data_IF_272464485760
#
_entry.id   IF_272464485760
#
_cell.length_a   1.000
_cell.length_b   1.000
_cell.length_c   1.000
_cell.angle_alpha   90.00
_cell.angle_beta   90.00
_cell.angle_gamma   90.00
#
_symmetry.space_group_name_H-M   'P 1'
#
loop_
_entity.id
_entity.type
_entity.pdbx_description
1 polymer ?
#
# COMPACT_ATOMS: atom_id res chain seq x y z
N UNK A 1 82.37 -50.68 34.96
CA UNK A 1 82.23 -50.73 36.32
C UNK A 1 80.50 -51.06 36.54
N UNK A 2 79.90 -52.42 36.92
CA UNK A 2 80.18 -53.10 38.50
C UNK A 2 78.60 -52.16 38.96
N UNK A 3 77.92 -53.00 38.77
CA UNK A 3 76.99 -52.38 39.72
C UNK A 3 75.82 -53.36 40.11
N UNK A 4 76.15 -54.75 40.56
CA UNK A 4 74.96 -55.76 41.26
C UNK A 4 74.58 -55.67 42.19
N UNK A 5 73.04 -55.22 42.60
CA UNK A 5 72.35 -55.51 43.96
C UNK A 5 70.71 -56.05 43.45
N UNK A 6 71.16 -57.59 44.36
CA UNK A 6 69.96 -58.22 44.48
C UNK A 6 69.26 -57.98 45.93
N UNK A 7 67.67 -57.45 46.16
CA UNK A 7 67.04 -58.72 47.10
C UNK A 7 65.41 -58.42 46.79
N UNK A 8 64.61 -59.22 47.28
CA UNK A 8 63.02 -59.08 47.16
C UNK A 8 62.29 -59.61 48.66
N UNK A 9 60.92 -58.90 48.27
CA UNK A 9 60.26 -59.26 49.31
C UNK A 9 58.82 -58.92 48.58
N UNK A 10 57.77 -60.17 48.13
CA UNK A 10 57.26 -61.00 49.03
C UNK A 10 55.69 -59.58 49.37
N UNK A 11 54.31 -60.88 49.20
CA UNK A 11 53.33 -60.60 49.68
C UNK A 11 52.43 -59.83 49.23
N UNK A 12 51.01 -60.22 49.08
CA UNK A 12 49.78 -59.09 48.92
C UNK A 12 48.82 -59.35 47.69
N UNK A 13 47.87 -60.21 47.41
CA UNK A 13 46.92 -60.80 46.56
C UNK A 13 45.88 -60.30 47.37
N UNK A 14 45.54 -58.93 47.50
CA UNK A 14 43.95 -58.37 47.34
C UNK A 14 43.16 -58.90 46.71
N UNK A 15 42.38 -59.68 46.69
CA UNK A 15 41.43 -60.31 46.03
C UNK A 15 40.12 -59.44 46.35
N UNK A 16 39.80 -58.49 45.74
CA UNK A 16 38.20 -57.75 45.70
C UNK A 16 37.18 -58.61 44.94
N UNK A 17 36.10 -58.93 46.00
CA UNK A 17 35.19 -59.42 45.35
C UNK A 17 34.21 -58.23 44.63
N UNK A 18 34.08 -58.77 43.15
CA UNK A 18 33.47 -57.82 42.11
C UNK A 18 32.00 -58.15 42.23
N UNK A 19 31.60 -57.07 43.35
CA UNK A 19 29.93 -57.19 43.69
C UNK A 19 29.54 -56.92 41.89
N UNK A 20 29.28 -57.95 41.10
CA UNK A 20 28.48 -57.94 40.12
C UNK A 20 26.71 -57.78 40.58
N UNK A 21 26.64 -56.51 40.80
CA UNK A 21 24.88 -56.64 41.23
C UNK A 21 24.42 -56.67 40.07
N UNK A 22 23.45 -57.75 39.68
CA UNK A 22 22.53 -57.97 38.61
C UNK A 22 22.51 -56.55 37.57
N UNK A 23 23.31 -56.45 36.64
CA UNK A 23 22.92 -55.29 35.68
C UNK A 23 21.56 -55.80 35.13
N UNK A 24 20.71 -55.72 35.34
CA UNK A 24 19.06 -55.60 35.12
C UNK A 24 19.12 -54.98 33.59
N UNK A 25 19.78 -55.12 32.67
CA UNK A 25 19.34 -54.94 31.16
C UNK A 25 18.12 -54.25 30.96
N UNK A 26 17.77 -52.62 31.04
CA UNK A 26 16.95 -52.69 30.35
C UNK A 26 16.56 -52.51 28.78
N UNK A 27 16.60 -53.73 28.74
CA UNK A 27 16.13 -54.36 27.33
C UNK A 27 14.80 -54.14 26.57
N UNK A 28 14.04 -53.94 27.16
CA UNK A 28 12.55 -53.07 26.76
C UNK A 28 12.45 -51.60 26.88
N UNK A 29 13.20 -50.70 27.18
CA UNK A 29 13.16 -49.21 27.01
C UNK A 29 13.33 -48.84 25.91
N UNK A 30 13.77 -49.24 25.30
CA UNK A 30 14.43 -48.87 23.43
C UNK A 30 13.49 -47.86 22.55
N UNK A 31 12.36 -49.10 22.49
CA UNK A 31 11.23 -48.89 22.06
C UNK A 31 10.25 -47.88 22.39
N UNK A 32 10.21 -47.72 23.59
CA UNK A 32 9.75 -46.18 24.37
C UNK A 32 10.54 -45.09 24.67
N UNK A 33 11.27 -44.98 24.43
CA UNK A 33 12.36 -44.19 24.19
C UNK A 33 12.16 -43.54 22.50
N UNK A 34 12.51 -44.51 21.53
CA UNK A 34 12.22 -44.34 20.42
C UNK A 34 10.76 -43.18 19.89
N UNK A 35 9.51 -43.71 20.83
CA UNK A 35 8.13 -43.17 20.23
C UNK A 35 8.63 -42.00 21.02
N UNK A 36 8.83 -42.18 22.05
CA UNK A 36 9.03 -40.13 22.57
C UNK A 36 9.97 -39.29 21.68
N UNK A 37 11.15 -39.79 21.68
CA UNK A 37 11.79 -38.62 20.28
C UNK A 37 11.15 -38.76 19.07
N UNK A 38 10.50 -39.39 18.41
CA UNK A 38 9.55 -38.82 17.52
C UNK A 38 8.30 -38.59 17.67
N UNK A 39 7.49 -38.57 18.98
CA UNK A 39 6.53 -37.63 19.36
C UNK A 39 6.87 -36.17 19.46
N UNK A 40 8.23 -36.01 20.51
CA UNK A 40 8.35 -34.88 20.25
C UNK A 40 9.26 -33.92 19.01
N UNK A 41 9.69 -35.16 18.00
CA UNK A 41 10.56 -34.31 16.74
C UNK A 41 9.45 -33.67 15.68
N UNK A 42 8.22 -34.57 16.10
CA UNK A 42 6.62 -34.56 15.41
C UNK A 42 6.33 -33.06 16.15
N UNK A 43 6.05 -32.88 17.03
CA UNK A 43 5.29 -32.12 18.00
C UNK A 43 6.43 -30.62 17.43
N UNK A 44 7.25 -30.48 17.70
CA UNK A 44 8.97 -29.50 17.59
C UNK A 44 8.25 -28.67 16.03
N UNK A 45 8.10 -30.15 14.79
CA UNK A 45 8.09 -29.46 13.85
C UNK A 45 7.32 -28.84 13.52
N UNK A 46 6.15 -29.22 14.45
CA UNK A 46 4.63 -28.91 13.83
C UNK A 46 4.36 -27.34 14.49
N UNK A 47 5.08 -26.96 15.90
CA UNK A 47 5.45 -25.88 16.24
C UNK A 47 6.19 -24.85 15.67
N UNK A 48 7.58 -25.53 14.89
CA UNK A 48 8.00 -24.70 13.87
C UNK A 48 7.47 -24.66 12.78
N UNK A 49 6.95 -24.95 12.00
CA UNK A 49 6.00 -24.65 10.83
C UNK A 49 4.50 -23.60 10.83
N UNK A 50 4.30 -23.79 12.56
CA UNK A 50 3.05 -23.03 12.88
C UNK A 50 3.73 -21.62 13.05
N UNK A 51 5.31 -21.77 13.55
CA UNK A 51 5.73 -19.76 13.78
C UNK A 51 6.40 -19.41 12.28
N UNK A 52 6.62 -20.23 11.37
CA UNK A 52 7.11 -19.47 10.34
C UNK A 52 5.81 -19.37 8.98
N UNK A 53 4.35 -19.77 9.18
CA UNK A 53 3.37 -20.11 8.66
C UNK A 53 2.92 -18.27 9.54
N UNK A 54 3.08 -17.97 10.64
CA UNK A 54 2.69 -17.00 11.27
C UNK A 54 3.50 -15.83 10.63
N UNK A 55 4.73 -15.99 10.78
CA UNK A 55 5.91 -14.61 10.18
C UNK A 55 5.51 -14.63 8.88
N UNK A 56 5.15 -15.41 8.03
CA UNK A 56 4.77 -14.93 6.44
C UNK A 56 3.43 -14.36 6.61
N UNK A 57 2.32 -14.33 7.43
CA UNK A 57 1.23 -14.11 7.48
C UNK A 57 1.69 -12.41 7.47
N UNK A 58 2.45 -12.49 9.08
CA UNK A 58 2.41 -10.86 9.52
C UNK A 58 3.25 -10.41 8.44
N UNK A 59 4.11 -10.80 7.68
CA UNK A 59 5.54 -10.01 7.02
C UNK A 59 4.49 -9.53 5.65
N UNK A 60 3.65 -10.35 5.00
CA UNK A 60 2.12 -9.89 4.01
C UNK A 60 1.26 -8.95 4.65
N UNK A 61 0.81 -9.24 5.78
CA UNK A 61 0.00 -7.90 6.62
C UNK A 61 0.71 -6.51 6.75
N UNK A 62 1.83 -6.92 7.58
CA UNK A 62 2.28 -5.46 7.60
C UNK A 62 2.98 -4.75 5.98
N UNK A 63 3.57 -5.48 4.71
CA UNK A 63 3.57 -5.07 3.10
C UNK A 63 2.46 -4.49 2.71
N UNK A 64 1.11 -4.82 3.02
CA UNK A 64 0.08 -4.29 2.86
C UNK A 64 -0.65 -3.18 3.43
N UNK A 65 -0.51 -3.38 4.56
CA UNK A 65 -0.57 -2.26 5.29
C UNK A 65 0.20 -1.18 4.96
N UNK A 66 1.23 -1.09 4.81
CA UNK A 66 2.26 0.12 4.57
C UNK A 66 1.86 0.76 3.28
N UNK A 67 1.99 -0.25 2.03
CA UNK A 67 2.01 -0.09 0.89
C UNK A 67 0.04 0.84 0.74
N UNK A 68 -0.60 0.38 1.40
CA UNK A 68 -2.01 1.05 1.91
C UNK A 68 -1.88 2.50 2.02
N UNK A 69 -1.06 2.69 3.27
CA UNK A 69 -0.66 3.95 4.05
C UNK A 69 -0.34 4.72 2.98
N UNK A 70 0.67 4.50 2.18
CA UNK A 70 1.29 5.13 1.18
C UNK A 70 0.45 5.37 0.09
N UNK A 71 -0.23 4.68 -0.49
CA UNK A 71 -1.23 5.03 -1.44
C UNK A 71 -1.94 5.94 -0.46
N UNK A 72 -2.04 5.79 0.18
CA UNK A 72 -3.66 7.19 0.90
C UNK A 72 -2.67 8.39 0.63
N UNK A 73 -1.59 8.94 1.43
CA UNK A 73 -0.94 9.80 1.08
C UNK A 73 -0.37 10.31 -0.18
N UNK A 74 -0.49 9.41 -0.82
CA UNK A 74 0.25 9.58 -2.50
C UNK A 74 -0.99 10.35 -3.23
N UNK A 75 -2.29 9.78 -2.75
CA UNK A 75 -3.70 10.29 -3.45
C UNK A 75 -4.18 11.33 -2.41
N UNK A 76 -3.35 11.61 -1.74
CA UNK A 76 -3.66 12.66 -0.86
C UNK A 76 -2.76 14.14 -1.56
N UNK A 77 -1.57 13.90 -1.83
CA UNK A 77 -0.28 14.52 -1.97
C UNK A 77 -0.82 15.13 -3.16
N UNK A 78 -1.51 14.08 -4.43
CA UNK A 78 -1.89 13.83 -5.88
C UNK A 78 -3.09 15.21 -5.79
N UNK A 79 -3.82 15.30 -5.07
CA UNK A 79 -4.97 15.72 -4.53
C UNK A 79 -4.19 17.19 -4.02
N UNK A 80 -3.98 17.47 -3.35
CA UNK A 80 -3.08 19.00 -2.84
C UNK A 80 -2.24 19.61 -4.00
N UNK A 81 -1.58 18.91 -4.46
CA UNK A 81 -0.85 19.49 -6.11
C UNK A 81 -1.56 19.98 -6.88
N UNK A 82 -2.66 19.02 -7.34
CA UNK A 82 -3.69 19.84 -8.30
C UNK A 82 -4.38 20.69 -7.36
N UNK A 83 -4.90 20.99 -5.97
CA UNK A 83 -5.95 22.30 -5.66
C UNK A 83 -4.41 23.23 -6.14
N UNK A 84 -2.94 23.30 -6.39
CA UNK A 84 -2.18 24.10 -6.18
C UNK A 84 -2.23 25.04 -7.44
N UNK A 85 -2.67 23.64 -8.89
CA UNK A 85 -2.77 24.39 -10.19
C UNK A 85 -3.75 24.80 -10.82
N UNK A 86 -4.70 24.26 -9.78
CA UNK A 86 -6.09 24.90 -10.13
C UNK A 86 -6.73 26.47 -9.14
N UNK A 87 -5.99 26.52 -8.49
CA UNK A 87 -5.20 27.58 -7.70
C UNK A 87 -5.23 28.88 -8.73
N UNK A 88 -4.58 28.90 -9.45
CA UNK A 88 -3.61 29.10 -10.52
C UNK A 88 -4.13 30.00 -11.73
N UNK A 89 -5.67 29.06 -11.87
CA UNK A 89 -6.93 29.51 -12.92
C UNK A 89 -7.95 30.26 -12.20
N UNK A 90 -7.66 31.55 -13.68
CA UNK A 90 -8.42 32.80 -13.23
C UNK A 90 -10.14 32.10 -12.84
N UNK A 91 -10.46 30.65 -13.73
CA UNK A 91 -11.75 30.43 -14.16
C UNK A 91 -11.90 28.98 -14.30
N UNK A 92 -12.69 28.40 -13.54
CA UNK A 92 -12.19 26.79 -13.05
C UNK A 92 -13.56 26.26 -13.90
N UNK A 93 -14.48 26.77 -14.70
CA UNK A 93 -14.84 26.24 -15.64
C UNK A 93 -13.88 25.65 -17.38
N UNK A 94 -12.75 26.12 -17.21
CA UNK A 94 -11.66 25.29 -18.29
C UNK A 94 -11.23 24.28 -17.88
N UNK A 95 -11.40 23.63 -16.49
CA UNK A 95 -11.34 22.30 -15.76
C UNK A 95 -12.27 21.49 -16.12
N UNK A 96 -13.60 22.26 -15.76
CA UNK A 96 -14.75 21.33 -15.51
C UNK A 96 -14.99 20.89 -17.15
N UNK A 97 -14.88 21.96 -18.06
CA UNK A 97 -14.90 21.27 -19.58
C UNK A 97 -14.13 20.54 -19.84
N UNK A 98 -12.63 20.48 -18.99
CA UNK A 98 -11.65 19.66 -20.13
C UNK A 98 -10.78 20.34 -20.84
N UNK A 99 -11.01 21.75 -21.06
CA UNK A 99 -9.71 22.42 -21.76
C UNK A 99 -8.80 22.69 -21.20
N UNK A 100 -8.46 23.40 -19.93
CA UNK A 100 -7.62 23.35 -19.34
C UNK A 100 -7.47 21.98 -17.85
N UNK A 101 -6.03 21.31 -18.28
CA UNK A 101 -5.24 20.43 -17.19
C UNK A 101 -4.38 20.80 -16.55
N UNK A 102 -4.12 20.10 -15.43
CA UNK A 102 -2.65 20.30 -14.75
C UNK A 102 -1.62 20.36 -15.64
N UNK A 103 -0.70 21.14 -14.85
CA UNK A 103 0.59 21.35 -15.04
C UNK A 103 1.61 20.01 -15.43
N UNK A 104 0.66 19.11 -14.58
CA UNK A 104 1.72 17.57 -14.19
C UNK A 104 0.71 16.14 -15.05
N UNK A 105 1.37 16.35 -16.09
CA UNK A 105 0.40 15.44 -16.83
C UNK A 105 1.71 14.42 -17.34
N UNK A 106 1.44 13.10 -17.53
CA UNK A 106 2.23 12.40 -18.19
C UNK A 106 1.78 12.03 -19.04
N UNK A 107 1.90 12.39 -20.56
CA UNK A 107 1.82 12.63 -22.11
C UNK A 107 0.36 12.67 -22.14
N UNK A 108 -0.31 12.22 -23.58
CA UNK A 108 -1.53 11.42 -23.80
C UNK A 108 -2.40 10.76 -22.94
N UNK A 109 -3.94 11.21 -22.56
CA UNK A 109 -4.87 10.43 -21.68
C UNK A 109 -5.51 9.09 -22.54
N UNK A 110 -5.38 9.45 -23.76
CA UNK A 110 -6.00 8.61 -24.67
C UNK A 110 -5.09 6.75 -25.33
N UNK A 111 -3.96 7.39 -24.52
CA UNK A 111 -3.09 6.26 -24.83
C UNK A 111 -3.01 5.14 -23.53
N UNK A 112 -2.89 3.86 -23.50
CA UNK A 112 -2.58 2.68 -22.54
C UNK A 112 -1.71 3.09 -21.93
N UNK A 113 -1.77 3.58 -20.71
CA UNK A 113 -0.55 3.59 -19.19
C UNK A 113 0.27 2.11 -18.71
N UNK A 114 0.82 1.71 -18.92
CA UNK A 114 1.54 0.95 -17.72
C UNK A 114 1.46 1.12 -15.80
N UNK A 115 0.63 -0.13 -15.82
CA UNK A 115 1.00 0.36 -13.92
C UNK A 115 1.51 -0.13 -13.44
N UNK A 116 2.41 0.79 -12.03
CA UNK A 116 3.13 -0.36 -11.53
C UNK A 116 2.72 -1.44 -10.93
N UNK A 117 3.26 -2.64 -10.89
CA UNK A 117 3.44 -3.92 -11.03
C UNK A 117 2.97 -4.84 -11.68
N UNK A 118 2.20 -4.01 -12.94
CA UNK A 118 1.50 -4.78 -14.59
C UNK A 118 0.23 -3.80 -14.28
N UNK A 119 0.12 -4.53 -15.87
CA UNK A 119 -1.36 -4.06 -16.40
C UNK A 119 -0.90 -2.27 -16.89
N UNK A 120 -2.02 -2.30 -17.75
CA UNK A 120 -2.39 -1.22 -18.86
C UNK A 120 -3.67 -0.53 -18.27
N UNK A 121 -4.06 0.33 -18.46
CA UNK A 121 -5.41 1.32 -18.25
C UNK A 121 -5.41 2.64 -19.27
N UNK A 122 -6.38 2.83 -20.09
CA UNK A 122 -7.17 4.08 -20.84
C UNK A 122 -6.98 5.32 -19.67
N UNK A 123 -6.78 6.32 -19.65
CA UNK A 123 -7.02 7.39 -18.54
C UNK A 123 -8.78 8.17 -18.96
N UNK A 124 -8.60 8.42 -20.16
CA UNK A 124 -9.59 9.43 -20.33
C UNK A 124 -11.07 8.88 -21.15
N UNK A 125 -10.79 8.11 -22.15
CA UNK A 125 -12.10 7.66 -22.80
C UNK A 125 -12.44 6.15 -23.07
N UNK A 126 -13.58 6.05 -23.59
CA UNK A 126 -14.04 4.82 -23.77
C UNK A 126 -14.75 4.21 -22.32
N UNK A 127 -15.54 3.20 -22.39
CA UNK A 127 -16.63 2.52 -21.18
C UNK A 127 -15.25 1.92 -20.10
N UNK A 128 -13.89 1.50 -20.27
CA UNK A 128 -13.32 0.70 -19.89
C UNK A 128 -12.21 1.95 -19.53
N UNK A 129 -12.14 2.98 -19.51
CA UNK A 129 -11.37 3.72 -18.96
C UNK A 129 -11.49 4.23 -16.96
N UNK A 130 -10.28 4.39 -16.61
CA UNK A 130 -10.45 5.19 -15.32
C UNK A 130 -11.71 6.40 -15.15
N UNK A 131 -11.62 7.17 -16.50
CA UNK A 131 -12.81 8.04 -16.42
C UNK A 131 -14.66 7.50 -16.28
N UNK A 132 -14.52 6.71 -17.17
CA UNK A 132 -15.54 5.89 -16.77
C UNK A 132 -15.98 5.22 -15.61
N UNK A 133 -14.94 4.48 -15.19
CA UNK A 133 -15.12 4.26 -13.42
C UNK A 133 -15.53 5.14 -12.56
N UNK A 134 -14.86 6.10 -12.57
CA UNK A 134 -14.99 7.20 -11.76
C UNK A 134 -16.02 7.72 -11.67
N UNK A 135 -16.90 7.68 -13.01
CA UNK A 135 -17.88 8.79 -13.05
C UNK A 135 -19.23 7.24 -12.64
N UNK A 136 -18.75 6.39 -13.06
CA UNK A 136 -19.73 5.00 -12.26
C UNK A 136 -19.98 5.46 -10.93
N UNK A 137 -18.23 5.51 -10.21
CA UNK A 137 -18.62 5.18 -8.55
C UNK A 137 -18.63 6.37 -7.89
N UNK A 138 -18.47 7.51 -8.96
CA UNK A 138 -18.00 8.53 -8.49
C UNK A 138 -19.19 9.64 -7.67
N UNK A 139 -20.24 9.16 -8.20
CA UNK A 139 -21.73 9.89 -7.77
C UNK A 139 -22.28 9.21 -6.72
N UNK A 140 -21.87 7.87 -6.81
CA UNK A 140 -22.52 7.17 -5.67
C UNK A 140 -24.16 6.68 -6.32
N UNK A 141 -24.44 6.47 -7.30
CA UNK A 141 -25.14 6.48 -8.48
C UNK A 141 -26.95 7.94 -8.11
N UNK A 142 -25.46 8.64 -8.02
CA UNK A 142 -26.70 10.12 -8.05
C UNK A 142 -26.99 10.42 -9.12
N UNK A 143 -28.09 11.28 -9.58
CA UNK A 143 -28.53 11.28 -10.78
C UNK A 143 -29.14 12.90 -10.59
N UNK A 144 -29.00 14.10 -10.61
CA UNK A 144 -29.07 15.71 -10.35
C UNK A 144 -29.70 16.42 -11.79
N UNK A 145 -30.10 15.65 -12.63
CA UNK A 145 -30.49 15.75 -13.85
C UNK A 145 -29.59 16.62 -14.32
N UNK A 146 -29.69 17.37 -15.15
CA UNK A 146 -28.82 18.21 -15.84
C UNK A 146 -27.62 18.56 -15.35
N UNK A 147 -27.75 18.93 -13.96
CA UNK A 147 -26.69 19.18 -12.54
C UNK A 147 -25.77 18.02 -12.41
N UNK A 148 -26.26 17.05 -13.06
CA UNK A 148 -25.03 15.93 -12.77
C UNK A 148 -23.87 15.51 -12.76
N UNK A 149 -22.80 15.66 -11.86
CA UNK A 149 -21.31 16.52 -11.90
C UNK A 149 -21.03 15.19 -13.23
N UNK A 150 -19.77 15.67 -14.19
CA UNK A 150 -19.21 15.36 -14.77
C UNK A 150 -17.81 15.28 -14.73
N UNK A 151 -17.26 13.88 -14.54
CA UNK A 151 -15.89 13.74 -14.05
C UNK A 151 -14.87 14.18 -15.39
N UNK A 152 -13.72 14.99 -15.30
CA UNK A 152 -12.74 15.95 -16.56
C UNK A 152 -11.60 15.42 -15.54
N UNK A 153 -10.32 14.62 -16.38
CA UNK A 153 -9.30 14.62 -16.35
C UNK A 153 -8.53 15.65 -16.14
N UNK A 154 -7.75 15.79 -14.80
CA UNK A 154 -7.78 17.42 -14.79
C UNK A 154 -5.93 17.04 -14.60
N UNK A 155 -5.20 15.68 -13.93
CA UNK A 155 -3.89 15.49 -14.25
C UNK A 155 -3.39 13.88 -13.72
N UNK A 156 -2.40 13.85 -14.07
CA UNK A 156 -1.51 12.49 -14.06
C UNK A 156 -0.58 12.19 -14.18
N UNK A 157 0.30 11.20 -13.68
CA UNK A 157 1.58 10.74 -13.69
C UNK A 157 2.16 9.91 -12.59
N UNK A 158 3.28 9.51 -12.87
CA UNK A 158 4.04 8.77 -11.89
C UNK A 158 4.70 9.77 -10.39
N UNK A 159 3.91 9.51 -9.31
CA UNK A 159 4.20 10.13 -7.85
C UNK A 159 5.96 10.19 -7.84
N UNK A 160 6.61 9.75 -8.34
CA UNK A 160 8.18 9.79 -8.37
C UNK A 160 8.75 11.26 -9.04
N UNK A 161 7.71 11.86 -10.01
CA UNK A 161 7.83 13.14 -10.97
C UNK A 161 7.58 14.07 -10.08
N UNK A 162 7.06 14.01 -8.89
CA UNK A 162 6.69 15.76 -7.97
C UNK A 162 7.63 16.44 -7.52
N UNK A 163 8.56 15.91 -7.68
CA UNK A 163 9.91 16.83 -7.41
C UNK A 163 11.22 16.37 -8.27
N UNK A 164 11.63 17.44 -8.79
CA UNK A 164 12.95 17.38 -9.34
C UNK A 164 14.15 16.58 -8.39
N UNK A 165 14.94 15.74 -8.98
CA UNK A 165 16.03 14.87 -8.75
C UNK A 165 15.99 13.73 -8.22
N UNK A 166 14.89 12.87 -7.84
CA UNK A 166 14.41 11.78 -7.98
C UNK A 166 14.46 11.40 -5.91
N UNK A 167 13.97 12.76 -5.61
CA UNK A 167 14.06 12.81 -3.87
C UNK A 167 12.70 12.08 -3.52
N UNK A 168 11.87 11.40 -4.58
CA UNK A 168 10.47 10.83 -4.03
C UNK A 168 10.47 9.62 -4.60
N UNK A 169 11.03 8.64 -3.70
CA UNK A 169 10.95 7.21 -4.70
C UNK A 169 9.69 6.73 -3.64
N UNK A 170 8.75 6.95 -4.64
CA UNK A 170 7.31 6.47 -4.67
C UNK A 170 6.72 5.51 -6.01
N UNK A 171 6.30 4.37 -5.86
CA UNK A 171 6.10 3.96 -7.24
C UNK A 171 4.86 4.02 -7.86
N UNK A 172 3.92 4.87 -7.39
CA UNK A 172 2.81 4.77 -7.36
C UNK A 172 2.71 5.56 -8.87
N UNK A 173 1.31 5.39 -9.41
CA UNK A 173 1.07 6.36 -10.43
C UNK A 173 -0.60 6.71 -10.13
N UNK A 174 -0.88 8.32 -10.33
CA UNK A 174 -1.84 9.13 -9.70
C UNK A 174 -2.20 9.23 -11.16
N UNK A 175 -4.02 9.49 -10.49
CA UNK A 175 -4.55 10.28 -11.49
C UNK A 175 -5.58 11.17 -10.80
N UNK A 176 -6.00 12.26 -11.18
CA UNK A 176 -6.89 13.18 -10.58
C UNK A 176 -8.09 13.59 -11.35
N UNK A 177 -9.28 13.79 -11.39
CA UNK A 177 -10.49 14.40 -12.07
C UNK A 177 -10.37 15.29 -10.90
N UNK A 178 -11.35 16.17 -11.45
CA UNK A 178 -12.19 17.45 -11.31
C UNK A 178 -14.15 17.49 -11.75
N UNK A 179 -14.62 17.53 -10.85
CA UNK A 179 -16.13 17.88 -11.35
C UNK A 179 -17.06 18.84 -10.51
N UNK A 180 -17.98 19.22 -11.52
CA UNK A 180 -18.87 20.51 -10.78
C UNK A 180 -19.18 19.56 -9.54
N UNK A 181 -19.58 20.72 -8.68
CA UNK A 181 -20.25 20.37 -7.23
C UNK A 181 -22.37 20.00 -7.45
N UNK A 182 -22.99 19.58 -7.11
CA UNK A 182 -24.25 19.49 -7.65
C UNK A 182 -25.32 20.17 -6.62
N UNK A 183 -24.46 21.24 -6.05
CA UNK A 183 -25.04 22.24 -4.94
C UNK A 183 -24.89 23.54 -5.65
N UNK A 184 -24.70 23.70 -7.06
CA UNK A 184 -24.28 24.92 -7.70
C UNK A 184 -25.95 25.16 -8.45
N UNK A 185 -26.63 24.48 -9.23
CA UNK A 185 -28.16 24.73 -9.68
C UNK A 185 -27.91 25.24 -10.86
N UNK A 186 -26.99 25.60 -11.82
CA UNK A 186 -26.95 26.26 -13.14
C UNK A 186 -27.49 25.63 -14.15
N UNK A 187 -27.46 24.37 -14.00
CA UNK A 187 -27.82 23.33 -15.36
C UNK A 187 -26.83 23.05 -16.07
N UNK A 188 -25.59 23.48 -15.20
CA UNK A 188 -24.42 22.96 -16.63
C UNK A 188 -23.09 21.93 -15.64
N UNK A 189 -22.72 21.20 -15.52
CA UNK A 189 -21.66 20.51 -15.11
C UNK A 189 -20.40 20.52 -15.55
N UNK A 190 -20.15 21.40 -16.30
CA UNK A 190 -19.01 21.79 -16.94
C UNK A 190 -18.71 23.51 -16.90
N UNK A 191 -19.80 24.34 -16.23
CA UNK A 191 -19.08 25.73 -15.43
C UNK A 191 -19.28 25.66 -14.42
N UNK A 192 -18.60 26.69 -13.53
CA UNK A 192 -18.51 26.68 -12.02
C UNK A 192 -19.04 28.18 -12.05
N UNK A 193 -20.60 28.53 -11.37
CA UNK A 193 -20.90 29.37 -11.09
C UNK A 193 -21.04 30.12 -9.45
N UNK A 194 -21.01 29.01 -8.48
CA UNK A 194 -20.93 29.52 -6.93
C UNK A 194 -19.29 29.11 -6.28
N UNK A 195 -18.08 28.83 -7.29
CA UNK A 195 -17.25 28.95 -7.27
C UNK A 195 -15.88 27.46 -6.41
N UNK A 196 -17.37 26.85 -6.67
CA UNK A 196 -16.56 24.94 -5.69
C UNK A 196 -16.65 23.97 -6.65
N UNK A 197 -15.46 23.44 -6.69
CA UNK A 197 -15.49 21.88 -7.27
C UNK A 197 -15.41 20.58 -6.15
N UNK A 198 -15.11 19.35 -6.86
CA UNK A 198 -14.73 18.43 -6.54
C UNK A 198 -14.01 17.85 -6.97
N UNK A 199 -12.76 17.39 -6.30
CA UNK A 199 -11.58 16.76 -7.15
C UNK A 199 -11.61 15.37 -6.32
N UNK A 200 -11.26 14.84 -7.16
CA UNK A 200 -11.21 13.10 -6.83
C UNK A 200 -9.49 12.16 -7.15
N UNK A 201 -8.80 11.94 -6.34
CA UNK A 201 -6.82 12.10 -6.78
C UNK A 201 -7.52 10.45 -6.25
N UNK A 202 -6.63 9.35 -6.98
CA UNK A 202 -6.66 7.81 -7.02
C UNK A 202 -5.29 7.83 -7.02
N UNK A 203 -4.30 7.17 -6.62
CA UNK A 203 -3.13 6.19 -6.46
C UNK A 203 -3.40 4.74 -6.43
N UNK A 204 -2.55 4.64 -7.82
CA UNK A 204 -2.60 2.83 -8.47
C UNK A 204 -1.15 2.68 -8.03
N UNK A 205 -0.79 1.12 -7.13
CA UNK A 205 0.56 0.90 -7.09
C UNK A 205 0.54 -0.83 -7.25
N UNK A 206 1.49 -1.16 -7.03
CA UNK A 206 1.80 -2.61 -7.47
C UNK A 206 0.59 -3.64 -6.79
N UNK A 207 0.81 -4.77 -7.12
CA UNK A 207 -0.69 -5.61 -6.82
C UNK A 207 -1.74 -5.68 -6.71
N UNK A 208 -2.25 -4.04 -7.30
CA UNK A 208 -3.64 -3.95 -7.29
C UNK A 208 -3.83 -2.97 -6.47
N UNK A 209 -2.99 -2.22 -5.23
CA UNK A 209 -2.85 -1.50 -4.55
C UNK A 209 -3.51 -0.32 -5.10
N UNK A 210 -4.59 0.17 -4.43
CA UNK A 210 -5.45 1.93 -4.64
C UNK A 210 -6.31 2.05 -3.35
N UNK A 211 -6.40 3.17 -3.57
CA UNK A 211 -6.25 4.50 -2.53
C UNK A 211 -6.92 5.90 -3.26
N UNK A 212 -8.37 6.34 -3.03
CA UNK A 212 -8.50 7.71 -3.28
C UNK A 212 -9.11 8.34 -2.33
N UNK A 213 -8.68 9.57 -2.57
CA UNK A 213 -9.17 10.67 -1.49
C UNK A 213 -10.29 11.49 -2.49
N UNK A 214 -11.24 12.03 -2.15
CA UNK A 214 -12.32 12.92 -2.43
C UNK A 214 -11.95 14.04 -1.35
N UNK A 215 -11.73 15.39 -2.35
CA UNK A 215 -11.85 16.81 -1.48
C UNK A 215 -12.65 18.15 -2.21
N UNK A 216 -13.49 18.29 -1.92
CA UNK A 216 -14.59 19.10 -1.99
C UNK A 216 -13.47 20.74 -1.61
N UNK A 217 -13.35 21.67 -3.03
CA UNK A 217 -12.72 22.62 -2.77
C UNK A 217 -13.29 24.03 -3.12
N UNK A 218 -13.45 25.23 -2.06
CA UNK A 218 -13.71 26.15 -2.82
C UNK A 218 -12.91 27.39 -2.99
N UNK A 219 -13.30 28.04 -3.91
CA UNK A 219 -12.55 29.08 -4.28
C UNK A 219 -12.45 30.62 -3.04
N UNK A 220 -11.13 30.83 -3.11
CA UNK A 220 -10.67 31.64 -1.34
C UNK A 220 -10.39 33.07 -2.20
N UNK A 221 -11.54 33.88 -1.98
CA UNK A 221 -11.87 35.58 -1.90
C UNK A 221 -10.44 36.87 -1.37
N UNK A 222 -10.21 37.70 -1.71
CA UNK A 222 -9.24 37.75 -0.93
C UNK A 222 -10.03 39.10 -0.46
N UNK A 223 -9.55 40.38 0.32
CA UNK A 223 -10.33 41.23 0.74
C UNK A 223 -10.51 42.08 -0.05
N UNK A 224 -10.56 42.13 -1.59
CA UNK A 224 -10.54 43.33 -2.81
C UNK A 224 -11.73 42.57 -3.78
N UNK A 225 -12.12 40.82 -3.54
CA UNK A 225 -12.97 39.78 -4.04
C UNK A 225 -11.98 39.42 -4.97
N UNK A 226 -10.41 39.43 -5.15
CA UNK A 226 -9.60 38.56 -6.13
C UNK A 226 -9.68 37.38 -5.32
N UNK A 227 -9.21 36.47 -6.56
CA UNK A 227 -9.27 34.89 -6.23
C UNK A 227 -7.98 34.74 -5.48
N UNK A 228 -7.76 34.66 -4.04
CA UNK A 228 -5.78 34.33 -3.44
C UNK A 228 -5.60 32.66 -3.11
N UNK A 229 -6.52 31.77 -3.63
CA UNK A 229 -6.03 30.44 -3.49
C UNK A 229 -7.43 29.71 -3.50
N UNK A 230 -7.25 28.62 -2.76
CA UNK A 230 -7.92 27.41 -2.62
C UNK A 230 -8.20 27.09 -1.25
N UNK A 231 -9.66 26.88 -0.38
CA UNK A 231 -9.79 26.49 0.65
C UNK A 231 -10.47 25.06 0.59
N UNK A 232 -9.89 23.89 1.41
CA UNK A 232 -10.27 22.83 1.43
C UNK A 232 -11.68 22.89 2.43
N UNK A 233 -13.15 21.99 1.63
CA UNK A 233 -14.07 22.46 2.39
C UNK A 233 -14.31 21.09 3.10
N UNK A 234 -14.08 19.79 2.21
CA UNK A 234 -14.12 18.51 2.75
C UNK A 234 -13.13 17.62 2.33
N UNK A 235 -12.59 16.86 3.36
CA UNK A 235 -11.95 16.08 2.42
C UNK A 235 -12.18 14.44 3.18
N UNK A 236 -12.73 13.56 2.10
CA UNK A 236 -12.71 12.09 2.79
C UNK A 236 -11.96 11.34 1.56
N UNK A 237 -11.68 9.96 2.59
CA UNK A 237 -11.36 8.50 1.39
C UNK A 237 -12.57 8.19 1.14
N UNK A 238 -12.29 8.06 -0.41
CA UNK A 238 -13.00 7.46 -1.32
C UNK A 238 -12.87 5.59 -1.71
N UNK A 239 -14.05 5.13 -1.92
CA UNK A 239 -13.86 3.80 -2.12
C UNK A 239 -13.55 3.59 -3.40
N UNK A 240 -12.59 3.09 -3.77
CA UNK A 240 -12.49 2.72 -5.29
C UNK A 240 -12.79 1.13 -5.61
#
# INVERSE_FOLDING_TARGET
MIGVSRRPAMIGASRRPAMIGPCRQLRGESGTALFLAVVLVMLLTAVGLAAILASHAETLIAANFRQSREALYVADGATARMMKDLADLADWSAALSGVATSTFIDGPADVQKTLPGGGRVVLCCGPASLTADVQLRGNGGGDWGLDTPQWKLYGWGPASAWSAGDRIQSVFYIVVWVSDDAADGDGDPSADSNGTVVLNGLAIGPAGARRAVRAEVQRALGAEGQPRGVRLRSWRESRW
#
